data_IF_069188119004
#
_entry.id   IF_069188119004
#
_cell.length_a   1.000
_cell.length_b   1.000
_cell.length_c   1.000
_cell.angle_alpha   90.00
_cell.angle_beta   90.00
_cell.angle_gamma   90.00
#
_symmetry.space_group_name_H-M   'P 1'
#
loop_
_entity.id
_entity.type
_entity.pdbx_description
1 polymer ?
#
# COMPACT_ATOMS: atom_id res chain seq x y z
N UNK A 1 -15.17 41.53 -41.31
CA UNK A 1 -16.56 40.36 -40.47
C UNK A 1 -15.62 39.21 -39.87
N UNK A 2 -15.24 38.89 -40.87
CA UNK A 2 -14.33 37.44 -40.32
C UNK A 2 -13.65 37.83 -38.87
N UNK A 3 -12.56 38.58 -38.75
CA UNK A 3 -11.84 38.89 -37.47
C UNK A 3 -12.70 39.19 -36.43
N UNK A 4 -14.26 40.05 -36.61
CA UNK A 4 -15.06 40.12 -35.29
C UNK A 4 -15.41 38.95 -35.03
N UNK A 5 -15.88 37.66 -35.41
CA UNK A 5 -16.80 36.51 -35.74
C UNK A 5 -15.98 35.81 -34.83
N UNK A 6 -14.72 35.93 -35.17
CA UNK A 6 -13.69 34.67 -34.79
C UNK A 6 -13.29 35.14 -33.15
N UNK A 7 -13.10 37.07 -32.90
CA UNK A 7 -12.97 37.19 -31.59
C UNK A 7 -14.08 37.12 -30.57
N UNK A 8 -15.52 36.97 -31.09
CA UNK A 8 -16.62 36.64 -30.08
C UNK A 8 -16.70 35.41 -30.22
N UNK A 9 -16.45 34.45 -30.85
CA UNK A 9 -16.29 33.12 -30.90
C UNK A 9 -15.15 32.63 -29.68
N UNK A 10 -14.14 33.02 -29.47
CA UNK A 10 -12.90 32.86 -28.43
C UNK A 10 -13.52 33.28 -27.32
N UNK A 11 -14.28 34.82 -27.13
CA UNK A 11 -14.63 34.86 -25.75
C UNK A 11 -15.78 34.21 -25.57
N UNK A 12 -17.08 33.75 -26.18
CA UNK A 12 -17.74 33.01 -25.88
C UNK A 12 -17.19 31.35 -24.96
N UNK A 13 -15.78 30.92 -25.90
CA UNK A 13 -15.56 29.57 -25.83
C UNK A 13 -14.54 29.97 -24.13
N UNK A 14 -13.96 30.99 -24.25
CA UNK A 14 -13.94 31.14 -22.97
C UNK A 14 -14.41 31.80 -21.18
N UNK A 15 -15.87 32.23 -21.81
CA UNK A 15 -16.62 31.99 -20.73
C UNK A 15 -17.21 30.37 -20.51
N UNK A 16 -17.42 29.87 -21.61
CA UNK A 16 -17.79 28.86 -21.09
C UNK A 16 -16.86 27.92 -20.66
N UNK A 17 -15.71 27.66 -20.81
CA UNK A 17 -14.78 27.17 -20.40
C UNK A 17 -14.63 27.47 -19.22
N UNK A 18 -14.53 29.00 -18.66
CA UNK A 18 -14.48 29.62 -17.21
C UNK A 18 -15.65 28.60 -16.20
N UNK A 19 -16.88 28.45 -16.75
CA UNK A 19 -17.96 28.08 -15.95
C UNK A 19 -17.57 26.71 -15.89
N UNK A 20 -17.32 26.13 -17.31
CA UNK A 20 -17.05 24.51 -16.56
C UNK A 20 -15.85 24.05 -15.53
N UNK A 21 -15.03 24.71 -15.74
CA UNK A 21 -13.98 24.53 -14.17
C UNK A 21 -14.34 25.29 -13.11
N UNK A 22 -15.14 25.86 -13.18
CA UNK A 22 -15.66 26.43 -12.06
C UNK A 22 -16.49 25.62 -11.39
N UNK A 23 -17.26 24.59 -12.39
CA UNK A 23 -18.38 23.74 -11.93
C UNK A 23 -17.83 22.22 -11.35
N UNK A 24 -16.61 22.23 -12.22
CA UNK A 24 -15.77 21.17 -12.12
C UNK A 24 -15.08 20.88 -10.63
N UNK A 25 -15.29 21.95 -9.80
CA UNK A 25 -14.45 21.70 -8.77
C UNK A 25 -15.43 21.03 -7.89
N UNK A 26 -16.71 21.30 -7.74
CA UNK A 26 -17.59 20.87 -7.01
C UNK A 26 -17.82 19.14 -7.11
N UNK A 27 -17.46 18.38 -7.99
CA UNK A 27 -17.35 16.84 -8.32
C UNK A 27 -15.84 16.47 -7.97
N UNK A 28 -14.95 17.35 -8.24
CA UNK A 28 -13.56 17.35 -7.90
C UNK A 28 -13.53 16.93 -6.36
N UNK A 29 -13.99 17.77 -5.82
CA UNK A 29 -13.92 17.66 -4.17
C UNK A 29 -14.37 16.68 -3.36
N UNK A 30 -15.85 16.25 -4.32
CA UNK A 30 -16.58 15.00 -3.90
C UNK A 30 -15.54 13.76 -4.12
N UNK A 31 -14.97 13.71 -5.14
CA UNK A 31 -14.20 12.27 -5.56
C UNK A 31 -12.95 12.33 -4.99
N UNK A 32 -12.56 13.04 -4.91
CA UNK A 32 -10.96 13.50 -3.52
C UNK A 32 -11.42 12.99 -2.58
N UNK A 33 -12.36 13.34 -1.83
CA UNK A 33 -13.49 13.03 -0.59
C UNK A 33 -13.61 11.47 -0.69
N UNK A 34 -14.19 11.04 -0.98
CA UNK A 34 -14.10 9.61 -1.52
C UNK A 34 -13.43 8.94 -1.51
N UNK A 35 -11.81 9.09 -2.17
CA UNK A 35 -10.90 9.02 -2.02
C UNK A 35 -9.94 8.74 -1.08
N UNK A 36 -10.18 9.25 -0.20
CA UNK A 36 -9.64 9.99 1.05
C UNK A 36 -9.82 8.59 2.25
N UNK A 37 -11.77 8.86 2.29
CA UNK A 37 -12.63 7.61 3.14
C UNK A 37 -12.61 6.03 2.13
N UNK A 38 -12.44 6.17 0.61
CA UNK A 38 -11.99 4.58 0.76
C UNK A 38 -10.65 4.27 1.44
N UNK A 39 -9.42 5.07 1.19
CA UNK A 39 -8.49 4.75 1.78
C UNK A 39 -7.87 4.56 3.23
N UNK A 40 -8.77 4.99 3.80
CA UNK A 40 -9.00 5.47 5.12
C UNK A 40 -9.38 3.68 5.88
N UNK A 41 -10.67 3.48 5.38
CA UNK A 41 -11.11 2.12 5.08
C UNK A 41 -10.28 1.32 4.78
N UNK A 42 -9.64 0.83 3.52
CA UNK A 42 -9.51 -0.03 2.76
C UNK A 42 -7.69 -0.58 3.50
N UNK A 43 -7.22 0.66 3.86
CA UNK A 43 -5.59 0.72 4.56
C UNK A 43 -5.55 -0.57 5.44
N UNK A 44 -6.61 0.21 6.34
CA UNK A 44 -6.87 -0.94 7.81
C UNK A 44 -7.17 -2.07 7.54
N UNK A 45 -8.00 -2.15 7.23
CA UNK A 45 -8.54 -3.60 6.57
C UNK A 45 -7.62 -4.27 5.77
N UNK A 46 -6.57 -4.18 4.85
CA UNK A 46 -5.73 -5.03 4.30
C UNK A 46 -4.68 -5.35 5.43
N UNK A 47 -4.41 -4.25 5.93
CA UNK A 47 -3.36 -4.98 7.08
C UNK A 47 -3.33 -5.77 8.11
N UNK A 48 -4.76 -6.25 8.01
CA UNK A 48 -5.23 -7.45 8.81
C UNK A 48 -5.67 -8.69 7.94
N UNK A 49 -5.05 -8.67 6.72
CA UNK A 49 -5.46 -9.72 5.67
C UNK A 49 -3.99 -10.88 5.88
N UNK A 50 -3.28 -10.96 6.56
CA UNK A 50 -1.86 -11.57 6.97
C UNK A 50 -0.79 -10.98 5.92
N UNK A 51 0.60 -11.88 5.96
CA UNK A 51 1.74 -11.79 4.33
C UNK A 51 0.94 -13.03 3.26
N UNK A 52 0.35 -13.60 3.46
CA UNK A 52 -0.23 -14.41 2.11
C UNK A 52 -0.97 -14.44 0.80
N UNK A 53 -1.36 -12.89 1.32
CA UNK A 53 -2.16 -11.97 -0.10
C UNK A 53 -1.33 -9.95 -0.02
N UNK A 54 -0.66 -9.70 -0.96
CA UNK A 54 -0.28 -8.55 -1.21
C UNK A 54 -0.90 -7.54 -0.90
N UNK A 55 -0.52 -6.71 -0.05
CA UNK A 55 -1.90 -6.00 0.62
C UNK A 55 -1.95 -4.48 -0.32
N UNK A 56 -0.38 -3.96 -1.20
CA UNK A 56 0.34 -3.12 -1.74
C UNK A 56 -0.43 -3.36 -3.19
N UNK A 57 -0.97 -4.59 -4.00
CA UNK A 57 -1.44 -4.60 -4.78
C UNK A 57 -2.92 -4.63 -5.24
N UNK A 58 -3.85 -4.50 -3.84
CA UNK A 58 -5.09 -4.39 -3.39
C UNK A 58 -5.19 -3.12 -3.92
N UNK A 59 -5.01 -2.29 -2.88
CA UNK A 59 -4.71 -0.89 -2.30
C UNK A 59 -4.25 0.02 -3.93
N UNK A 60 -2.73 -0.18 -4.41
CA UNK A 60 -2.76 0.29 -5.67
C UNK A 60 -4.07 -0.08 -6.60
N UNK A 61 -4.63 -0.73 -6.80
CA UNK A 61 -5.59 -1.17 -7.52
C UNK A 61 -6.72 -0.33 -7.34
N UNK A 62 -7.37 -0.24 -6.05
CA UNK A 62 -8.42 0.25 -5.07
C UNK A 62 -8.02 2.24 -6.10
N UNK A 63 -6.94 2.46 -5.33
CA UNK A 63 -6.36 3.73 -5.82
C UNK A 63 -6.39 3.75 -7.40
N UNK A 64 -5.98 3.17 -8.25
CA UNK A 64 -5.76 3.11 -9.56
C UNK A 64 -7.17 3.69 -10.27
N UNK A 65 -8.19 2.91 -9.80
CA UNK A 65 -9.53 3.20 -9.87
C UNK A 65 -10.00 4.54 -9.76
N UNK A 66 -10.45 4.92 -8.41
CA UNK A 66 -10.60 5.98 -7.98
C UNK A 66 -9.64 6.99 -8.36
N UNK A 67 -8.74 7.18 -8.36
CA UNK A 67 -7.58 8.06 -9.32
C UNK A 67 -8.23 8.64 -10.80
N UNK A 68 -8.65 7.40 -11.42
CA UNK A 68 -9.08 7.24 -12.82
C UNK A 68 -10.67 8.04 -12.59
N UNK A 69 -11.13 8.03 -11.72
CA UNK A 69 -12.71 8.28 -11.80
C UNK A 69 -13.03 9.91 -11.13
N UNK A 70 -11.66 10.40 -10.46
CA UNK A 70 -10.78 11.85 -10.38
C UNK A 70 -10.70 12.59 -11.40
N UNK A 71 -9.84 12.00 -12.49
CA UNK A 71 -9.45 13.01 -13.70
C UNK A 71 -10.66 12.25 -14.95
N UNK A 72 -11.45 11.73 -14.76
CA UNK A 72 -12.41 11.21 -15.53
C UNK A 72 -13.26 12.61 -15.78
N UNK A 73 -13.56 13.30 -14.83
CA UNK A 73 -14.37 14.48 -15.60
C UNK A 73 -13.29 15.81 -16.04
N UNK A 74 -12.13 15.60 -16.03
CA UNK A 74 -11.23 16.43 -17.21
C UNK A 74 -11.22 15.72 -18.45
N UNK A 75 -11.35 14.66 -18.73
CA UNK A 75 -11.61 13.86 -19.98
C UNK A 75 -12.28 15.01 -21.17
N UNK A 76 -13.29 15.51 -20.98
CA UNK A 76 -13.94 16.47 -22.64
C UNK A 76 -12.60 17.71 -22.19
N UNK A 77 -11.73 18.13 -21.28
CA UNK A 77 -10.79 19.17 -21.85
C UNK A 77 -9.71 18.83 -22.59
N UNK A 78 -9.45 17.70 -23.02
CA UNK A 78 -8.64 17.07 -23.79
C UNK A 78 -8.77 17.47 -25.05
N UNK A 79 -10.19 17.69 -25.92
CA UNK A 79 -10.58 17.40 -26.87
C UNK A 79 -10.47 19.32 -27.52
N UNK A 80 -10.18 20.14 -26.67
CA UNK A 80 -9.72 21.61 -26.71
C UNK A 80 -8.00 21.80 -26.82
N UNK A 81 -7.58 20.67 -26.48
CA UNK A 81 -5.79 20.60 -27.05
C UNK A 81 -5.40 20.52 -27.99
N UNK A 82 -5.13 21.56 -28.58
CA UNK A 82 -4.54 21.64 -30.07
C UNK A 82 -3.74 20.36 -30.79
N UNK A 83 -2.25 19.89 -29.26
CA UNK A 83 -1.82 18.62 -29.68
C UNK A 83 -1.58 17.67 -28.45
N UNK A 84 -2.59 16.98 -28.44
CA UNK A 84 -2.91 15.73 -27.34
C UNK A 84 -1.98 14.82 -27.32
N UNK A 85 -1.53 14.55 -27.94
CA UNK A 85 -0.12 13.73 -28.02
C UNK A 85 1.25 14.49 -27.39
N UNK A 86 1.20 15.85 -27.03
CA UNK A 86 2.44 16.38 -26.43
C UNK A 86 1.82 16.28 -25.15
N UNK A 87 0.78 16.71 -24.62
CA UNK A 87 0.26 16.15 -23.11
C UNK A 87 0.46 15.15 -22.58
N UNK A 88 0.34 13.69 -23.49
CA UNK A 88 0.51 12.69 -22.91
C UNK A 88 1.65 12.25 -22.98
N UNK A 89 2.51 12.70 -23.84
CA UNK A 89 4.20 12.41 -23.73
C UNK A 89 4.63 13.13 -22.46
N UNK A 90 3.77 14.79 -22.04
CA UNK A 90 4.84 15.42 -20.84
C UNK A 90 4.11 14.47 -19.26
N UNK A 91 2.91 14.09 -19.37
CA UNK A 91 1.87 13.38 -18.03
C UNK A 91 2.80 12.10 -18.01
N UNK A 92 3.14 11.27 -19.26
CA UNK A 92 4.18 10.03 -19.19
C UNK A 92 5.56 10.18 -18.79
N UNK A 93 6.26 11.35 -19.19
CA UNK A 93 7.35 11.90 -18.92
C UNK A 93 7.31 12.39 -17.12
N UNK A 94 6.44 12.54 -16.54
CA UNK A 94 6.19 13.03 -15.17
C UNK A 94 6.18 12.01 -14.47
N UNK A 95 5.26 11.13 -14.61
CA UNK A 95 5.11 9.84 -14.32
C UNK A 95 6.42 8.81 -14.17
N UNK A 96 6.98 8.58 -15.23
CA UNK A 96 8.20 8.31 -14.84
C UNK A 96 9.32 8.98 -14.10
N UNK A 97 9.29 10.35 -14.24
CA UNK A 97 10.44 11.31 -13.37
C UNK A 97 9.75 10.62 -11.58
N UNK A 98 8.44 10.61 -11.36
CA UNK A 98 8.39 10.61 -10.26
C UNK A 98 8.59 8.97 -9.78
N UNK A 99 8.10 8.21 -10.60
CA UNK A 99 8.54 6.50 -10.18
C UNK A 99 10.07 6.74 -9.97
N UNK A 100 11.54 7.29 -10.56
CA UNK A 100 12.67 7.08 -10.71
C UNK A 100 13.02 7.68 -9.66
N UNK A 101 12.18 9.30 -8.96
CA UNK A 101 12.53 9.62 -7.96
C UNK A 101 12.17 8.70 -6.92
N UNK A 102 11.17 9.05 -6.81
CA UNK A 102 10.63 7.68 -5.12
C UNK A 102 11.79 6.31 -5.30
N UNK A 103 12.03 5.84 -6.51
CA UNK A 103 12.77 4.69 -6.38
C UNK A 103 14.41 4.66 -5.71
N UNK A 104 14.98 5.75 -6.34
CA UNK A 104 16.15 6.53 -5.98
C UNK A 104 16.42 7.27 -4.71
N UNK A 105 15.52 7.85 -4.13
CA UNK A 105 15.67 8.73 -3.07
C UNK A 105 14.93 7.98 -1.98
N UNK A 106 15.24 8.01 -0.27
CA UNK A 106 14.95 7.37 0.89
C UNK A 106 13.03 8.18 0.95
N UNK A 107 12.99 8.94 -0.21
CA UNK A 107 11.58 9.68 0.47
C UNK A 107 10.55 8.42 -0.12
N UNK A 108 10.86 7.22 -1.06
CA UNK A 108 10.16 6.10 -1.04
C UNK A 108 10.03 4.85 0.13
N UNK A 109 11.18 4.71 0.97
CA UNK A 109 11.11 3.87 1.75
C UNK A 109 10.25 4.24 3.00
N UNK A 110 9.04 3.39 3.07
CA UNK A 110 8.17 3.68 4.43
C UNK A 110 8.50 3.97 5.95
N UNK A 111 10.15 3.23 6.25
CA UNK A 111 10.45 3.58 7.65
C UNK A 111 11.46 4.33 7.95
N UNK A 112 11.29 5.31 9.05
CA UNK A 112 12.54 6.36 9.38
C UNK A 112 12.24 6.53 10.47
N UNK A 113 12.57 7.61 11.52
CA UNK A 113 13.04 7.78 12.64
C UNK A 113 12.38 8.22 13.49
N UNK A 114 11.01 8.49 12.53
CA UNK A 114 10.10 9.00 12.57
C UNK A 114 8.95 8.36 12.70
N UNK A 115 8.89 6.60 11.85
CA UNK A 115 8.05 6.27 11.18
C UNK A 115 8.72 4.92 11.44
N UNK A 116 9.30 3.81 12.80
CA UNK A 116 9.83 3.23 12.81
C UNK A 116 9.15 1.81 12.30
N UNK A 117 9.48 0.62 11.98
CA UNK A 117 9.06 -0.68 11.75
C UNK A 117 8.55 -1.28 13.18
N UNK A 118 7.65 -1.58 13.76
CA UNK A 118 7.09 -2.19 14.45
C UNK A 118 7.97 -3.64 14.24
N UNK A 119 8.65 -4.05 15.11
CA UNK A 119 8.68 -5.75 15.50
C UNK A 119 8.48 -5.78 17.00
N UNK A 120 7.72 -7.13 17.07
CA UNK A 120 7.59 -7.93 18.19
C UNK A 120 8.00 -8.66 18.40
N UNK A 121 8.82 -9.34 19.89
CA UNK A 121 10.09 -9.77 20.20
C UNK A 121 9.51 -10.65 21.47
N UNK A 122 9.61 -11.58 21.56
CA UNK A 122 9.28 -12.32 22.77
C UNK A 122 9.87 -13.25 23.24
N UNK A 123 9.80 -13.16 24.19
CA UNK A 123 11.06 -14.86 24.87
C UNK A 123 10.43 -15.67 25.50
N UNK A 124 10.44 -16.50 24.95
CA UNK A 124 10.04 -17.87 25.01
C UNK A 124 10.11 -18.88 25.35
N UNK A 125 9.38 -19.68 26.77
CA UNK A 125 9.88 -21.29 26.93
C UNK A 125 8.57 -21.71 26.75
N UNK A 126 8.85 -22.74 25.82
CA UNK A 126 7.87 -23.79 25.57
C UNK A 126 8.21 -25.09 25.91
N UNK A 127 7.03 -25.91 27.02
CA UNK A 127 7.15 -26.93 27.21
C UNK A 127 5.52 -28.04 26.27
N UNK A 128 6.33 -28.94 25.62
CA UNK A 128 5.61 -29.78 24.77
C UNK A 128 4.92 -30.74 25.57
N UNK A 129 3.59 -30.94 25.88
CA UNK A 129 3.01 -32.27 26.48
C UNK A 129 2.46 -33.12 25.50
N UNK A 130 2.63 -34.14 25.64
CA UNK A 130 1.49 -35.73 24.71
C UNK A 130 0.10 -35.08 25.29
N UNK A 131 -0.99 -35.59 24.21
CA UNK A 131 -2.30 -35.62 24.90
C UNK A 131 -3.20 -36.35 25.90
N UNK A 132 -2.05 -37.46 26.88
CA UNK A 132 -1.75 -38.18 27.73
C UNK A 132 -1.53 -36.87 29.32
N UNK A 133 -1.16 -35.74 29.31
CA UNK A 133 -0.22 -34.75 29.81
C UNK A 133 0.72 -35.31 30.20
N UNK A 134 1.76 -37.05 30.57
CA UNK A 134 2.69 -37.41 31.46
C UNK A 134 3.78 -37.44 30.75
N UNK A 135 4.30 -37.04 28.88
CA UNK A 135 5.81 -36.92 28.79
C UNK A 135 5.89 -35.49 28.05
N UNK A 136 6.77 -35.32 28.25
CA UNK A 136 7.48 -33.97 27.56
C UNK A 136 7.83 -34.44 26.49
N UNK A 137 7.32 -33.91 25.50
CA UNK A 137 7.94 -33.98 23.91
C UNK A 137 9.06 -33.17 23.48
N UNK A 138 8.80 -32.15 24.03
CA UNK A 138 9.86 -31.17 23.58
C UNK A 138 9.77 -29.74 24.66
N UNK A 139 11.41 -29.48 25.04
CA UNK A 139 11.41 -28.41 25.88
C UNK A 139 12.55 -27.33 25.61
N UNK A 140 11.69 -26.40 25.06
CA UNK A 140 13.12 -24.91 24.54
C UNK A 140 12.64 -23.85 24.67
N UNK A 141 13.78 -23.11 25.18
CA UNK A 141 13.42 -21.46 25.20
C UNK A 141 14.47 -21.23 24.37
N UNK A 142 14.43 -19.60 24.19
CA UNK A 142 14.53 -19.05 22.89
C UNK A 142 13.80 -17.35 23.00
N UNK A 143 14.43 -16.54 21.95
CA UNK A 143 14.03 -15.38 21.00
C UNK A 143 12.89 -15.49 20.33
N UNK A 144 11.53 -15.39 20.36
CA UNK A 144 10.42 -15.08 18.86
C UNK A 144 10.72 -14.32 18.13
N UNK A 145 10.81 -14.23 17.25
CA UNK A 145 10.81 -12.54 16.60
C UNK A 145 9.59 -12.89 15.43
N UNK A 146 8.44 -12.26 15.84
CA UNK A 146 7.31 -11.85 15.51
C UNK A 146 6.95 -10.66 14.28
N UNK A 147 6.32 -11.01 12.69
CA UNK A 147 6.73 -9.90 11.82
C UNK A 147 5.36 -9.67 11.90
N UNK A 148 5.07 -8.80 11.67
CA UNK A 148 3.68 -7.88 11.24
C UNK A 148 4.33 -7.67 9.76
N UNK A 149 4.98 -7.37 9.07
CA UNK A 149 5.01 -6.57 7.78
C UNK A 149 6.05 -7.63 7.29
N UNK A 150 5.19 -7.83 5.64
CA UNK A 150 5.98 -8.69 4.94
C UNK A 150 7.60 -9.14 4.61
N UNK A 151 7.97 -7.90 4.77
CA UNK A 151 9.43 -7.52 4.17
C UNK A 151 10.18 -7.87 5.27
N UNK A 152 9.68 -7.47 6.23
CA UNK A 152 10.53 -7.73 7.59
C UNK A 152 11.94 -8.92 7.49
N UNK A 153 11.32 -10.26 7.21
CA UNK A 153 12.57 -11.30 6.90
C UNK A 153 14.18 -10.16 6.09
N UNK A 154 13.41 -9.72 5.07
CA UNK A 154 15.01 -8.44 4.48
C UNK A 154 15.44 -7.56 5.68
N UNK A 155 14.51 -6.99 6.03
CA UNK A 155 14.50 -5.73 7.19
C UNK A 155 15.80 -6.52 8.33
N UNK A 156 15.63 -7.45 8.70
CA UNK A 156 16.15 -8.47 10.02
C UNK A 156 17.83 -8.09 9.49
N UNK A 157 18.26 -8.59 8.30
CA UNK A 157 19.75 -8.94 7.64
C UNK A 157 20.44 -8.14 7.91
N UNK A 158 20.15 -6.67 8.14
CA UNK A 158 20.98 -5.27 8.43
C UNK A 158 21.08 -5.52 9.45
N UNK A 159 20.83 -6.01 10.83
CA UNK A 159 20.69 -5.66 11.89
C UNK A 159 22.00 -7.03 12.33
N UNK A 160 22.85 -6.57 12.73
CA UNK A 160 24.06 -7.08 13.21
C UNK A 160 23.69 -8.72 14.28
N UNK A 161 23.02 -8.28 15.39
CA UNK A 161 22.16 -9.19 16.62
C UNK A 161 20.97 -10.36 15.52
N UNK A 162 20.68 -10.08 14.61
CA UNK A 162 19.84 -10.81 14.07
C UNK A 162 20.23 -11.41 12.68
N UNK A 163 21.79 -11.88 12.87
CA UNK A 163 22.46 -13.00 11.68
C UNK A 163 22.38 -14.07 11.98
N UNK A 164 21.70 -14.39 13.47
CA UNK A 164 21.77 -16.20 13.41
C UNK A 164 20.29 -16.63 13.95
N UNK A 165 19.36 -15.58 13.45
CA UNK A 165 17.83 -16.24 13.30
C UNK A 165 17.99 -17.30 12.16
N UNK A 166 17.34 -18.44 13.10
CA UNK A 166 16.73 -19.33 12.17
C UNK A 166 15.50 -19.31 12.16
N UNK A 167 15.24 -19.88 11.07
CA UNK A 167 13.62 -20.03 10.61
C UNK A 167 13.37 -20.99 11.47
N UNK A 168 12.10 -20.48 12.41
CA UNK A 168 11.30 -22.18 13.50
C UNK A 168 10.87 -23.06 12.48
N UNK A 169 11.68 -24.40 12.34
CA UNK A 169 11.11 -25.71 11.73
C UNK A 169 9.49 -25.62 11.99
N UNK A 170 8.43 -25.14 11.31
CA UNK A 170 7.17 -24.83 11.77
C UNK A 170 6.60 -26.24 11.46
N UNK A 171 6.84 -26.79 12.37
CA UNK A 171 5.73 -28.19 12.33
C UNK A 171 4.57 -28.13 13.20
N UNK A 172 3.80 -27.31 11.67
CA UNK A 172 2.75 -27.20 11.93
C UNK A 172 1.66 -28.33 11.39
N UNK A 173 2.02 -29.21 10.85
CA UNK A 173 1.45 -30.44 10.86
C UNK A 173 1.53 -31.59 11.77
N UNK A 174 2.13 -31.27 13.54
CA UNK A 174 2.31 -32.01 14.28
C UNK A 174 1.88 -31.27 15.75
N UNK A 175 2.51 -29.88 15.53
CA UNK A 175 1.53 -29.64 16.77
C UNK A 175 0.20 -28.17 16.31
N UNK A 176 0.11 -28.16 17.65
CA UNK A 176 -1.40 -27.12 17.17
C UNK A 176 -0.92 -25.66 17.27
N UNK A 177 -0.72 -24.51 16.68
CA UNK A 177 -0.19 -23.71 16.80
C UNK A 177 1.27 -23.50 16.66
N UNK A 178 1.63 -24.70 15.49
CA UNK A 178 2.49 -24.44 15.09
C UNK A 178 4.17 -24.76 16.22
N UNK A 179 3.23 -25.21 16.97
CA UNK A 179 4.09 -24.81 18.74
C UNK A 179 4.87 -23.95 19.23
N UNK A 180 4.19 -22.82 18.68
CA UNK A 180 4.34 -21.56 18.79
C UNK A 180 3.44 -20.53 19.33
N UNK A 181 3.89 -19.47 20.16
CA UNK A 181 2.94 -18.40 21.04
C UNK A 181 2.61 -16.87 19.77
N UNK A 182 1.78 -17.65 18.95
CA UNK A 182 1.15 -16.71 18.06
C UNK A 182 0.96 -15.24 19.06
N UNK A 183 1.24 -14.43 18.57
CA UNK A 183 0.07 -12.98 19.69
C UNK A 183 -1.36 -12.34 18.88
N UNK A 184 -1.61 -13.03 17.23
CA UNK A 184 -2.48 -13.88 16.97
C UNK A 184 -3.47 -15.07 16.38
N UNK A 185 -4.21 -15.84 17.01
CA UNK A 185 -4.51 -17.14 16.37
C UNK A 185 -5.14 -17.09 15.21
N UNK A 186 -5.31 -16.17 14.61
CA UNK A 186 -5.41 -16.34 13.01
C UNK A 186 -3.87 -16.48 12.31
N UNK A 187 -2.60 -16.34 13.29
CA UNK A 187 -1.39 -15.87 12.18
C UNK A 187 -0.89 -17.47 11.68
N UNK A 188 -1.72 -18.18 12.61
CA UNK A 188 -0.76 -19.72 12.55
C UNK A 188 -0.89 -20.44 11.32
N UNK A 189 -1.53 -20.07 10.41
CA UNK A 189 -1.35 -20.61 8.97
C UNK A 189 -0.34 -19.97 7.90
N UNK A 190 -0.32 -18.47 8.18
CA UNK A 190 0.23 -18.27 7.04
C UNK A 190 1.86 -17.83 7.04
N UNK A 191 2.43 -17.90 7.58
CA UNK A 191 3.58 -17.12 8.54
C UNK A 191 4.91 -19.13 8.03
N UNK A 192 4.38 -19.23 6.87
CA UNK A 192 5.35 -19.97 6.09
C UNK A 192 6.13 -19.54 5.24
#
# INVERSE_FOLDING_TARGET
MVNSLLFQFLIAVRKWLTVYLCSSIIPATYFVYTYVMAMSLFVPISGRSGPNVNPDLVIGLIASLLCSMIFGYLSPLILLVWKPWRLIIGLIALYVATVLAVITTPIGFPFSQQSPERLLMFHVERNLHNSSGSSELKSDSGLWLYHIHRRAPQTYSVYPWFKDLENVDIDCEKYIYCGMPFYYSRSTKTDV
#
